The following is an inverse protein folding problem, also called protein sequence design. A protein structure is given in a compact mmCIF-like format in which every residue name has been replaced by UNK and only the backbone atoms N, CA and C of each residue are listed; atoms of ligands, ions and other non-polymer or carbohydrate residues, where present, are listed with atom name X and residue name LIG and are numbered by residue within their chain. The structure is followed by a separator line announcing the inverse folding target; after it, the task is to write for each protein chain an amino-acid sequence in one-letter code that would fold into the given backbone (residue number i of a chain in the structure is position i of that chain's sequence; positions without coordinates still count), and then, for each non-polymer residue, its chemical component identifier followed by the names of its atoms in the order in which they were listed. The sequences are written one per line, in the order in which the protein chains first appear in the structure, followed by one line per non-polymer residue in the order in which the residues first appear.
data_IF_459830133888
#
_entry.id   IF_459830133888
#
_cell.length_a   1.000
_cell.length_b   1.000
_cell.length_c   1.000
_cell.angle_alpha   90.00
_cell.angle_beta   90.00
_cell.angle_gamma   90.00
#
_symmetry.space_group_name_H-M   'P 1'
#
loop_
_entity.id
_entity.type
_entity.pdbx_description
1 polymer ?
#
# COMPACT_ATOMS: atom_id res chain seq x y z
N UNK A 1 22.70 54.03 -13.87
CA UNK A 1 23.62 54.65 -12.85
C UNK A 1 24.17 53.29 -11.66
N UNK A 2 25.15 52.90 -11.91
CA UNK A 2 26.51 52.26 -11.00
C UNK A 2 25.49 50.65 -10.87
N UNK A 3 26.37 49.69 -11.07
CA UNK A 3 26.19 48.20 -10.89
C UNK A 3 26.97 48.25 -9.50
N UNK A 4 27.12 47.42 -8.96
CA UNK A 4 27.88 47.17 -7.28
C UNK A 4 28.28 46.05 -7.74
N UNK A 5 29.94 45.17 -8.27
CA UNK A 5 30.39 44.02 -8.28
C UNK A 5 30.85 43.92 -6.88
N UNK A 6 30.57 42.19 -6.07
CA UNK A 6 31.14 41.78 -4.87
C UNK A 6 32.08 40.93 -5.63
N UNK A 7 33.43 40.84 -4.97
CA UNK A 7 34.24 39.78 -5.70
C UNK A 7 34.68 39.08 -4.56
N UNK A 8 34.67 37.49 -4.96
CA UNK A 8 34.98 36.28 -3.96
C UNK A 8 36.21 36.17 -3.90
N UNK A 9 36.93 36.22 -2.23
CA UNK A 9 38.33 35.65 -2.23
C UNK A 9 38.90 34.24 -2.71
N UNK A 10 39.89 33.94 -3.49
CA UNK A 10 39.62 32.68 -3.27
C UNK A 10 40.70 32.19 -2.26
N UNK A 11 40.69 31.19 -1.65
CA UNK A 11 41.41 30.48 -0.25
C UNK A 11 42.17 29.58 -1.19
N UNK A 12 43.82 29.80 -1.39
CA UNK A 12 44.63 28.79 -1.88
C UNK A 12 44.89 27.26 -0.06
N UNK A 13 44.90 26.20 -0.72
CA UNK A 13 45.88 25.01 0.07
C UNK A 13 47.05 25.04 -0.06
N UNK A 14 47.81 25.67 0.16
CA UNK A 14 49.23 25.10 0.26
C UNK A 14 49.28 23.40 0.75
N UNK A 15 49.96 22.42 0.21
CA UNK A 15 50.33 21.05 0.68
C UNK A 15 51.93 21.38 1.00
N UNK A 16 52.48 20.93 2.35
CA UNK A 16 53.39 20.68 2.78
C UNK A 16 54.25 19.61 2.58
N UNK A 17 54.90 19.05 1.82
CA UNK A 17 55.63 17.98 2.00
C UNK A 17 56.45 17.87 3.08
N UNK A 18 56.60 16.58 3.64
CA UNK A 18 57.89 16.35 5.17
C UNK A 18 58.20 15.20 4.52
N UNK A 19 59.63 15.61 4.15
CA UNK A 19 60.22 14.12 3.81
C UNK A 19 60.98 14.15 4.89
N UNK A 20 60.99 12.73 5.64
CA UNK A 20 62.98 12.44 6.55
C UNK A 20 62.04 10.60 7.11
N UNK A 21 63.36 10.02 6.54
CA UNK A 21 64.26 9.47 7.20
C UNK A 21 64.20 8.36 7.55
N UNK A 22 64.72 7.07 7.03
CA UNK A 22 64.51 5.66 7.62
C UNK A 22 65.27 5.43 9.11
N UNK A 23 64.86 4.07 9.82
CA UNK A 23 66.23 3.48 10.26
C UNK A 23 65.42 1.88 10.44
N UNK A 24 65.85 1.23 9.49
CA UNK A 24 65.44 -0.39 9.73
C UNK A 24 66.05 -0.92 10.84
N UNK A 25 65.68 -1.60 12.01
CA UNK A 25 65.71 -2.33 12.86
C UNK A 25 64.61 -3.59 12.15
N UNK A 26 65.53 -4.88 12.54
CA UNK A 26 64.88 -6.12 11.97
C UNK A 26 64.58 -6.71 12.98
N UNK A 27 63.34 -6.69 13.33
CA UNK A 27 62.79 -7.98 14.13
C UNK A 27 62.57 -9.14 13.10
N UNK A 28 62.98 -10.19 13.58
CA UNK A 28 62.70 -11.62 13.19
C UNK A 28 61.16 -12.03 13.83
N UNK A 29 60.30 -11.93 13.64
CA UNK A 29 58.88 -12.60 14.24
C UNK A 29 59.15 -13.25 13.64
N UNK A 30 59.00 -14.75 14.31
CA UNK A 30 58.31 -15.99 13.72
C UNK A 30 56.99 -16.08 13.19
N UNK A 31 56.78 -16.24 11.78
CA UNK A 31 55.26 -16.64 11.73
C UNK A 31 54.98 -18.23 12.26
N UNK A 32 54.61 -18.50 13.32
CA UNK A 32 53.76 -20.03 12.97
C UNK A 32 52.32 -20.05 12.18
N UNK A 33 51.99 -20.79 12.05
CA UNK A 33 51.01 -21.01 11.12
C UNK A 33 49.81 -21.38 12.18
N UNK A 34 48.62 -20.21 12.94
CA UNK A 34 47.86 -20.62 13.15
C UNK A 34 46.47 -20.72 12.02
N UNK A 35 46.84 -21.76 11.97
CA UNK A 35 45.50 -23.03 11.27
C UNK A 35 44.49 -22.36 12.43
N UNK A 36 43.72 -21.27 12.31
CA UNK A 36 42.26 -21.02 12.88
C UNK A 36 41.28 -21.75 12.31
N UNK A 37 40.77 -22.93 12.50
CA UNK A 37 39.63 -23.45 11.95
C UNK A 37 38.37 -22.41 11.81
N UNK A 38 38.17 -21.66 10.95
CA UNK A 38 37.31 -20.47 10.59
C UNK A 38 35.68 -21.58 11.52
N UNK A 39 35.44 -21.27 12.17
CA UNK A 39 34.53 -21.84 12.88
C UNK A 39 33.07 -21.23 12.61
N UNK A 40 32.47 -20.83 11.19
CA UNK A 40 31.00 -20.41 10.74
C UNK A 40 30.35 -20.34 11.84
N UNK A 41 29.57 -19.97 12.59
CA UNK A 41 28.69 -19.69 13.72
C UNK A 41 27.49 -20.29 13.17
N UNK A 42 27.40 -21.60 13.43
CA UNK A 42 26.30 -22.68 12.55
C UNK A 42 25.11 -21.69 13.43
N UNK A 43 24.33 -21.94 12.35
CA UNK A 43 22.93 -21.08 12.84
C UNK A 43 21.73 -21.80 13.71
N UNK A 44 21.35 -21.30 14.96
CA UNK A 44 20.90 -21.99 15.69
C UNK A 44 19.46 -22.62 14.95
N UNK A 45 19.71 -24.05 15.39
CA UNK A 45 18.80 -25.00 14.93
C UNK A 45 17.04 -24.65 15.43
N UNK A 46 16.37 -23.70 14.53
CA UNK A 46 14.72 -24.02 15.09
C UNK A 46 13.70 -22.45 14.41
N UNK A 47 14.69 -21.04 14.17
CA UNK A 47 14.22 -20.35 13.30
C UNK A 47 14.70 -20.32 11.84
N UNK A 48 13.02 -20.98 11.19
CA UNK A 48 13.52 -21.26 10.04
C UNK A 48 12.53 -19.40 9.35
N UNK A 49 13.36 -18.36 9.14
CA UNK A 49 13.07 -16.90 9.08
C UNK A 49 12.22 -16.94 7.92
N UNK A 50 10.97 -17.50 7.35
CA UNK A 50 10.49 -17.21 6.15
C UNK A 50 10.84 -15.50 6.19
N UNK A 51 11.48 -15.40 4.70
CA UNK A 51 11.32 -13.64 4.28
C UNK A 51 9.86 -13.04 4.33
N UNK A 52 9.96 -11.73 4.81
CA UNK A 52 8.98 -11.28 5.05
C UNK A 52 9.39 -9.53 4.73
N UNK A 53 8.04 -8.67 3.97
CA UNK A 53 8.03 -7.12 3.61
C UNK A 53 8.66 -7.12 5.03
N UNK A 54 9.64 -5.93 5.05
CA UNK A 54 10.10 -5.27 6.19
C UNK A 54 8.42 -4.09 6.03
N UNK A 55 8.60 -3.42 7.79
CA UNK A 55 7.38 -2.11 7.70
C UNK A 55 8.16 -0.80 7.07
N UNK A 56 7.42 -0.63 6.14
CA UNK A 56 8.26 0.74 5.62
C UNK A 56 7.24 2.20 6.09
N UNK A 57 5.92 1.95 5.48
CA UNK A 57 5.00 2.51 5.31
C UNK A 57 3.87 3.11 6.68
N UNK A 58 4.51 2.99 7.84
CA UNK A 58 4.05 2.74 8.94
C UNK A 58 4.52 4.10 10.31
N UNK A 59 3.46 4.93 10.29
CA UNK A 59 3.51 6.36 11.04
C UNK A 59 2.90 5.81 12.67
N UNK A 60 3.43 5.15 14.02
CA UNK A 60 2.87 4.83 15.03
C UNK A 60 1.91 5.94 15.59
N UNK A 61 2.65 7.38 15.31
CA UNK A 61 1.58 8.80 15.66
C UNK A 61 0.49 8.87 15.14
N UNK A 62 0.91 8.84 13.59
CA UNK A 62 -0.67 9.19 12.49
C UNK A 62 -1.73 7.63 12.72
N UNK A 63 -0.92 6.53 13.04
CA UNK A 63 -2.01 5.65 13.15
C UNK A 63 -2.63 5.59 14.91
N UNK A 64 -2.06 5.64 15.83
CA UNK A 64 -2.89 5.83 17.47
C UNK A 64 -3.76 6.97 16.90
N UNK A 65 -3.67 8.33 15.84
CA UNK A 65 -4.73 9.01 16.30
C UNK A 65 -5.56 8.74 15.48
N UNK A 66 -5.43 7.41 14.24
CA UNK A 66 -6.72 7.53 13.58
C UNK A 66 -7.66 6.33 14.34
N UNK A 67 -6.74 5.44 15.39
CA UNK A 67 -7.52 4.86 16.27
C UNK A 67 -8.51 5.49 17.44
N UNK A 68 -7.96 6.21 17.92
CA UNK A 68 -8.35 7.25 18.64
C UNK A 68 -10.17 8.16 17.75
N UNK A 69 -9.35 8.71 16.76
CA UNK A 69 -10.67 8.87 15.81
C UNK A 69 -11.60 8.05 15.96
N UNK A 70 -11.65 7.41 15.24
CA UNK A 70 -12.41 5.34 14.78
C UNK A 70 -12.89 5.20 16.08
N UNK A 71 -12.26 5.33 17.15
CA UNK A 71 -12.93 4.90 18.61
C UNK A 71 -13.85 5.89 19.28
N UNK A 72 -14.13 7.27 18.77
CA UNK A 72 -14.82 8.19 18.97
C UNK A 72 -15.83 8.20 17.90
N UNK A 73 -16.13 7.18 16.95
CA UNK A 73 -17.16 7.26 16.24
C UNK A 73 -17.95 5.99 16.76
N UNK A 74 -19.79 6.06 16.85
CA UNK A 74 -20.27 4.74 17.04
C UNK A 74 -20.01 4.01 15.68
N UNK A 75 -19.76 2.63 16.22
CA UNK A 75 -19.53 1.34 15.12
C UNK A 75 -20.92 0.88 13.96
N UNK A 76 -21.21 1.30 13.61
CA UNK A 76 -21.34 1.12 12.01
C UNK A 76 -21.75 -0.46 11.34
N UNK A 77 -22.39 -1.48 11.76
CA UNK A 77 -22.41 -2.78 11.42
C UNK A 77 -21.99 -2.59 9.56
N UNK A 78 -21.84 -3.76 9.45
CA UNK A 78 -21.06 -3.83 7.69
C UNK A 78 -21.64 -5.35 7.33
N UNK A 79 -22.67 -6.03 7.89
CA UNK A 79 -22.78 -7.40 8.10
C UNK A 79 -22.32 -8.40 6.66
N UNK A 80 -23.14 -7.64 5.58
CA UNK A 80 -23.45 -7.80 4.21
C UNK A 80 -22.46 -7.78 3.24
N UNK A 81 -21.08 -7.13 3.68
CA UNK A 81 -20.13 -6.11 3.12
C UNK A 81 -18.74 -7.27 2.37
N UNK A 82 -19.31 -7.44 0.69
CA UNK A 82 -18.57 -8.19 0.00
C UNK A 82 -17.11 -7.06 -0.42
N UNK A 83 -17.01 -6.07 -0.45
CA UNK A 83 -16.21 -5.01 -1.01
C UNK A 83 -16.13 -3.79 -0.55
N UNK A 84 -15.01 -3.18 -0.12
CA UNK A 84 -14.68 -2.08 0.87
C UNK A 84 -13.73 -1.69 -0.19
N UNK A 85 -14.47 0.14 -0.34
CA UNK A 85 -13.52 1.14 -0.39
C UNK A 85 -13.10 2.01 0.56
N UNK A 86 -11.77 2.55 0.49
CA UNK A 86 -11.10 2.69 1.38
C UNK A 86 -10.01 3.81 0.61
N UNK A 87 -9.68 4.77 1.23
CA UNK A 87 -8.00 5.82 0.94
C UNK A 87 -6.87 4.88 1.36
N UNK A 88 -5.85 5.17 1.05
CA UNK A 88 -3.90 4.52 1.45
C UNK A 88 -3.65 5.87 1.88
N UNK A 89 -4.23 6.83 1.43
CA UNK A 89 -3.42 8.32 2.14
C UNK A 89 -3.65 8.22 3.68
N UNK A 90 -2.59 8.38 4.82
CA UNK A 90 -3.24 8.51 6.17
C UNK A 90 -2.96 9.47 6.65
N UNK A 91 -3.04 10.91 6.20
CA UNK A 91 -4.04 12.20 6.54
C UNK A 91 -4.61 12.01 6.35
N UNK A 92 -5.81 10.67 5.69
CA UNK A 92 -7.11 10.29 6.11
C UNK A 92 -6.87 8.52 7.32
N UNK A 93 -6.14 8.95 7.71
CA UNK A 93 -6.37 7.63 8.69
C UNK A 93 -7.27 7.34 9.36
N UNK A 94 -7.95 7.84 9.83
CA UNK A 94 -9.92 7.81 10.83
C UNK A 94 -10.86 7.10 9.69
N UNK A 95 -10.39 7.42 7.65
CA UNK A 95 -11.05 7.10 7.08
C UNK A 95 -10.95 5.59 6.93
N UNK A 96 -9.31 5.02 6.70
CA UNK A 96 -9.18 3.72 6.69
C UNK A 96 -9.60 3.15 8.24
N UNK A 97 -9.29 3.33 9.59
CA UNK A 97 -9.35 2.58 10.58
C UNK A 97 -11.08 2.27 10.66
N UNK A 98 -12.00 3.21 10.92
CA UNK A 98 -12.94 3.21 10.85
C UNK A 98 -13.33 2.02 10.09
N UNK A 99 -13.49 2.02 8.97
CA UNK A 99 -14.48 0.79 7.96
C UNK A 99 -14.14 -0.61 8.62
N UNK A 100 -12.96 -0.96 8.95
CA UNK A 100 -12.08 -1.90 9.21
C UNK A 100 -12.37 -2.22 10.67
N UNK A 101 -12.55 -1.24 11.49
CA UNK A 101 -13.08 -1.98 12.48
C UNK A 101 -14.59 -2.39 12.55
N UNK A 102 -15.12 -1.52 11.81
CA UNK A 102 -16.55 -2.03 11.59
C UNK A 102 -16.91 -2.86 10.88
N UNK A 103 -16.28 -3.19 10.24
CA UNK A 103 -16.48 -4.51 9.15
C UNK A 103 -15.77 -5.74 10.21
N UNK A 104 -14.88 -5.76 11.06
CA UNK A 104 -14.16 -6.52 12.34
C UNK A 104 -15.39 -6.78 13.30
N UNK A 105 -16.36 -5.51 13.89
CA UNK A 105 -17.46 -5.88 14.62
C UNK A 105 -18.60 -6.40 14.17
N UNK A 106 -18.88 -6.80 12.72
CA UNK A 106 -19.65 -7.02 11.71
C UNK A 106 -19.61 -8.48 11.55
N UNK A 107 -18.31 -9.06 10.97
CA UNK A 107 -18.24 -10.47 11.03
C UNK A 107 -17.03 -10.86 11.17
N UNK A 108 -16.31 -12.03 11.02
CA UNK A 108 -15.29 -12.53 11.30
C UNK A 108 -14.54 -12.56 9.60
N UNK A 109 -13.49 -12.13 9.24
CA UNK A 109 -12.43 -11.95 8.32
C UNK A 109 -11.65 -12.97 7.97
N UNK A 110 -11.37 -13.84 7.44
CA UNK A 110 -10.42 -14.97 7.22
C UNK A 110 -9.35 -14.48 6.16
N UNK A 111 -9.85 -13.90 5.28
CA UNK A 111 -8.93 -13.10 3.68
C UNK A 111 -9.42 -11.53 3.12
N UNK A 112 -8.39 -11.15 3.05
CA UNK A 112 -8.46 -9.84 2.48
C UNK A 112 -7.93 -10.02 1.23
N UNK A 113 -8.39 -9.39 0.01
CA UNK A 113 -8.00 -9.30 -1.10
C UNK A 113 -7.77 -8.23 -1.06
N UNK A 114 -6.35 -7.38 -0.77
CA UNK A 114 -6.31 -5.70 -1.08
C UNK A 114 -5.56 -5.04 -2.33
N UNK A 115 -6.41 -4.44 -3.49
CA UNK A 115 -5.81 -4.28 -4.53
C UNK A 115 -5.86 -2.79 -3.93
N UNK A 116 -4.82 -2.09 -4.72
CA UNK A 116 -4.37 -0.73 -4.69
C UNK A 116 -3.68 -0.32 -6.18
N UNK A 117 -3.50 0.90 -6.84
CA UNK A 117 -2.41 1.30 -7.67
C UNK A 117 -0.58 0.92 -7.84
N UNK A 118 -0.04 0.72 -8.55
CA UNK A 118 1.62 0.87 -9.01
C UNK A 118 1.61 2.19 -9.02
N UNK A 119 1.89 3.14 -8.12
CA UNK A 119 2.30 4.17 -8.32
C UNK A 119 3.26 4.55 -9.36
N UNK A 120 4.27 3.76 -9.41
CA UNK A 120 5.34 3.86 -10.35
C UNK A 120 5.49 3.06 -11.62
N UNK A 121 4.27 2.47 -11.49
CA UNK A 121 4.22 1.34 -13.14
C UNK A 121 5.59 0.70 -13.12
N UNK A 122 6.42 -0.08 -11.78
CA UNK A 122 7.32 -0.60 -11.59
C UNK A 122 6.81 -2.10 -12.27
N UNK A 123 8.08 -3.13 -12.15
CA UNK A 123 7.89 -4.34 -12.51
C UNK A 123 7.48 -4.65 -14.17
N UNK A 124 6.99 -6.01 -14.29
CA UNK A 124 7.35 -6.64 -15.47
C UNK A 124 6.17 -7.14 -16.13
N UNK A 125 5.16 -6.96 -15.56
CA UNK A 125 3.50 -6.98 -15.50
C UNK A 125 2.87 -5.86 -15.32
N UNK A 126 1.64 -5.95 -15.62
CA UNK A 126 0.07 -4.63 -15.19
C UNK A 126 -0.28 -5.38 -13.88
N UNK A 127 -0.31 -6.55 -13.83
CA UNK A 127 -0.93 -6.80 -12.33
C UNK A 127 0.50 -7.40 -11.67
N UNK A 128 0.80 -7.31 -10.38
CA UNK A 128 1.98 -7.71 -9.40
C UNK A 128 1.00 -8.46 -8.46
N UNK A 129 1.30 -9.15 -7.63
CA UNK A 129 1.31 -10.16 -6.47
C UNK A 129 2.31 -10.13 -5.07
N UNK A 130 2.40 -10.56 -4.13
CA UNK A 130 3.58 -11.02 -3.43
C UNK A 130 2.94 -12.35 -2.64
N UNK A 131 4.00 -12.97 -2.52
CA UNK A 131 3.49 -14.45 -1.38
C UNK A 131 4.01 -14.04 -0.33
N UNK A 132 5.32 -13.13 0.26
CA UNK A 132 5.74 -12.69 1.18
C UNK A 132 4.92 -12.16 2.09
N UNK A 133 4.71 -12.58 3.59
CA UNK A 133 4.09 -11.71 4.63
C UNK A 133 4.65 -10.50 4.87
N UNK A 134 4.18 -9.84 6.14
CA UNK A 134 4.33 -8.55 5.96
C UNK A 134 4.69 -8.14 7.52
N UNK A 135 5.67 -7.93 7.84
CA UNK A 135 5.80 -7.08 9.27
C UNK A 135 4.96 -6.11 9.91
N UNK A 136 4.40 -6.12 10.74
CA UNK A 136 3.42 -5.05 11.51
C UNK A 136 3.86 -4.65 12.84
N UNK A 137 3.22 -3.63 13.57
CA UNK A 137 3.44 -3.58 15.21
C UNK A 137 2.60 -4.60 15.39
N UNK A 138 1.58 -5.21 15.06
CA UNK A 138 0.41 -6.25 15.94
C UNK A 138 1.21 -7.10 15.43
N UNK A 139 2.10 -8.01 14.90
CA UNK A 139 2.02 -9.44 14.40
C UNK A 139 2.09 -9.60 13.09
N UNK A 140 2.96 -10.60 12.44
CA UNK A 140 3.29 -10.81 10.90
C UNK A 140 1.79 -10.80 10.32
N UNK A 141 1.40 -9.99 9.51
CA UNK A 141 0.56 -10.20 8.87
C UNK A 141 0.84 -11.30 7.55
N UNK A 142 0.03 -12.40 7.45
CA UNK A 142 0.11 -13.56 6.49
C UNK A 142 -0.43 -13.36 5.01
N UNK A 143 0.54 -13.80 4.35
CA UNK A 143 0.11 -13.84 2.30
C UNK A 143 -0.93 -14.85 2.63
N UNK A 144 -1.68 -15.15 1.90
CA UNK A 144 -2.38 -16.19 1.31
C UNK A 144 -1.83 -16.98 0.04
N UNK A 145 -0.57 -17.70 0.45
CA UNK A 145 0.40 -18.50 -0.73
C UNK A 145 -0.36 -18.98 -1.36
N UNK A 146 -1.52 -19.90 -0.79
CA UNK A 146 -1.54 -21.04 -1.61
C UNK A 146 -2.31 -20.54 -3.15
N UNK A 147 -3.61 -18.93 -2.50
CA UNK A 147 -4.17 -18.53 -3.48
C UNK A 147 -3.33 -17.51 -4.33
N UNK A 148 -1.81 -16.84 -3.75
CA UNK A 148 -1.29 -16.14 -4.63
C UNK A 148 -0.76 -17.13 -5.75
N UNK A 149 -0.13 -17.81 -5.40
CA UNK A 149 0.35 -19.34 -6.34
C UNK A 149 -0.37 -19.66 -7.12
N UNK A 150 -1.52 -19.43 -7.07
CA UNK A 150 -2.79 -20.00 -7.96
C UNK A 150 -2.80 -19.27 -9.28
N UNK A 151 -3.17 -17.52 -8.64
CA UNK A 151 -2.96 -16.14 -9.35
C UNK A 151 -1.86 -16.19 -10.34
N UNK A 152 -0.78 -16.32 -9.70
CA UNK A 152 0.73 -16.18 -10.34
C UNK A 152 0.85 -17.76 -11.37
N UNK A 153 0.16 -18.54 -11.14
CA UNK A 153 0.35 -19.55 -12.13
C UNK A 153 -0.60 -19.26 -13.61
N UNK A 154 -1.59 -17.88 -13.41
CA UNK A 154 -2.27 -17.75 -14.48
C UNK A 154 -0.92 -16.42 -15.51
N UNK A 155 -1.14 -16.38 -16.48
CA UNK A 155 -0.54 -15.35 -17.60
C UNK A 155 -0.78 -13.84 -17.23
N UNK A 156 -2.10 -12.90 -16.55
CA UNK A 156 -2.16 -12.17 -15.79
C UNK A 156 -1.62 -11.96 -14.73
N UNK A 157 -0.93 -12.48 -13.94
CA UNK A 157 -1.11 -11.99 -12.34
C UNK A 157 0.75 -12.70 -12.36
N UNK A 158 1.86 -11.55 -11.98
CA UNK A 158 2.85 -11.88 -11.54
C UNK A 158 3.42 -11.44 -10.69
N UNK A 159 4.20 -12.67 -9.94
CA UNK A 159 4.79 -12.78 -8.73
C UNK A 159 6.07 -11.91 -8.68
N UNK A 160 6.18 -10.54 -8.07
CA UNK A 160 7.32 -9.61 -8.16
C UNK A 160 7.11 -8.47 -6.21
N UNK A 161 7.70 -9.85 -5.62
CA UNK A 161 7.08 -9.51 -4.13
C UNK A 161 8.32 -7.73 -3.95
N UNK A 162 9.73 -7.65 -4.24
CA UNK A 162 10.40 -6.22 -4.55
C UNK A 162 9.77 -5.05 -4.60
N UNK A 163 8.66 -5.24 -5.62
CA UNK A 163 7.89 -4.01 -5.98
C UNK A 163 6.90 -3.83 -5.42
N UNK A 164 6.48 -4.71 -4.34
CA UNK A 164 5.20 -4.72 -3.32
C UNK A 164 5.90 -4.05 -2.46
N UNK A 165 7.20 -4.57 -2.00
CA UNK A 165 7.68 -4.12 -0.81
C UNK A 165 7.58 -2.25 -0.96
N UNK A 166 8.14 -1.79 -1.57
CA UNK A 166 8.09 -0.33 -1.75
C UNK A 166 6.58 0.21 -2.42
N UNK A 167 5.17 -0.28 -2.85
CA UNK A 167 4.06 0.21 -3.16
C UNK A 167 3.31 0.53 -2.24
N UNK A 168 3.44 1.60 -1.46
CA UNK A 168 2.40 2.19 -0.40
C UNK A 168 1.21 2.12 -0.23
N UNK A 169 0.35 2.10 -1.55
CA UNK A 169 -1.03 1.54 -1.23
C UNK A 169 -1.49 0.51 -0.64
N UNK A 170 -0.75 -0.66 -0.81
CA UNK A 170 -1.12 -1.42 -0.06
C UNK A 170 -0.18 -1.71 0.94
N UNK A 171 1.02 -1.55 1.16
CA UNK A 171 1.81 -1.84 1.93
C UNK A 171 1.62 -1.02 3.46
N UNK A 172 0.95 0.42 2.84
CA UNK A 172 1.10 0.97 4.26
C UNK A 172 -0.57 0.78 4.74
N UNK A 173 -1.74 0.15 4.32
CA UNK A 173 -3.00 -0.47 4.80
C UNK A 173 -2.50 -1.98 5.23
N UNK A 174 -2.11 -2.60 5.47
CA UNK A 174 -1.26 -4.10 5.56
C UNK A 174 -1.12 -3.76 7.57
N UNK A 175 -0.73 -2.61 7.80
CA UNK A 175 -0.65 -2.47 9.40
C UNK A 175 -2.15 -2.55 9.64
N UNK A 176 -3.12 -1.54 9.26
CA UNK A 176 -4.45 -1.89 10.04
C UNK A 176 -5.19 -2.76 9.70
N UNK A 177 -5.12 -3.74 8.66
CA UNK A 177 -5.48 -4.96 8.33
C UNK A 177 -5.33 -6.22 9.08
N UNK A 178 -4.29 -6.33 9.44
CA UNK A 178 -3.64 -7.30 11.20
C UNK A 178 -4.06 -6.37 12.39
N UNK A 179 -4.13 -5.28 12.52
CA UNK A 179 -5.11 -4.88 13.63
C UNK A 179 -6.41 -5.13 13.75
N UNK A 180 -7.16 -4.94 13.12
CA UNK A 180 -8.56 -5.36 12.98
C UNK A 180 -9.19 -6.24 12.78
N UNK A 181 -8.38 -7.30 11.52
CA UNK A 181 -8.68 -7.98 10.88
C UNK A 181 -7.55 -9.09 11.33
N UNK A 182 -6.98 -9.81 12.67
CA UNK A 182 -5.76 -10.83 13.02
C UNK A 182 -5.81 -12.12 12.63
N UNK A 183 -7.10 -12.64 11.75
CA UNK A 183 -7.05 -14.12 11.32
C UNK A 183 -6.95 -13.89 9.89
N UNK A 184 -6.98 -12.50 9.43
CA UNK A 184 -7.35 -12.71 7.77
C UNK A 184 -5.77 -12.90 7.35
N UNK A 185 -5.83 -13.93 7.01
CA UNK A 185 -4.48 -13.71 5.34
C UNK A 185 -4.53 -12.62 4.38
N UNK A 186 -4.08 -12.24 3.86
CA UNK A 186 -3.70 -11.48 2.24
C UNK A 186 -3.67 -11.45 1.38
N UNK A 187 -4.39 -11.52 0.26
CA UNK A 187 -4.00 -11.12 -0.92
C UNK A 187 -3.31 -9.80 -1.52
N UNK A 188 -2.17 -9.11 -1.60
CA UNK A 188 -2.39 -8.26 -2.06
C UNK A 188 -1.75 -8.15 -3.88
N UNK A 189 -3.05 -6.55 -4.44
CA UNK A 189 -2.37 -6.87 -5.79
C UNK A 189 -2.25 -5.26 -6.02
N UNK A 190 -1.28 -5.14 -7.00
CA UNK A 190 -0.87 -3.88 -7.20
C UNK A 190 -1.18 -3.49 -8.84
N UNK A 191 -2.24 -2.57 -9.16
CA UNK A 191 -2.36 -2.29 -11.01
C UNK A 191 -1.60 -1.26 -11.34
N UNK A 192 -1.24 -1.40 -12.05
CA UNK A 192 -0.88 -0.65 -13.41
C UNK A 192 -1.79 0.27 -14.10
N UNK A 193 -1.76 1.70 -14.06
CA UNK A 193 -2.64 2.44 -15.00
C UNK A 193 -2.90 1.86 -16.25
N UNK A 194 -4.12 1.82 -16.94
CA UNK A 194 -4.32 1.59 -17.96
C UNK A 194 -4.76 0.28 -18.55
N UNK A 195 -5.18 -0.72 -17.89
CA UNK A 195 -5.36 -1.81 -17.93
C UNK A 195 -6.48 -1.91 -19.01
N UNK A 196 -7.00 -2.63 -19.49
CA UNK A 196 -8.09 -2.38 -20.55
C UNK A 196 -9.35 -3.54 -19.89
N UNK A 197 -10.82 -3.24 -20.54
CA UNK A 197 -11.94 -3.87 -19.88
C UNK A 197 -11.69 -5.28 -19.48
N UNK A 198 -11.09 -6.21 -20.70
CA UNK A 198 -10.48 -7.63 -20.52
C UNK A 198 -9.86 -7.79 -19.66
N UNK A 199 -8.60 -7.39 -19.20
CA UNK A 199 -7.46 -7.22 -18.06
C UNK A 199 -8.63 -7.11 -16.64
N UNK A 200 -9.37 -6.27 -16.76
CA UNK A 200 -10.50 -6.55 -15.21
C UNK A 200 -11.54 -7.81 -15.57
N UNK A 201 -12.12 -7.91 -16.05
CA UNK A 201 -13.19 -8.84 -16.37
C UNK A 201 -12.28 -10.57 -16.19
N UNK A 202 -11.04 -10.44 -16.84
CA UNK A 202 -9.98 -11.51 -16.95
C UNK A 202 -9.37 -11.82 -15.25
N UNK A 203 -9.65 -10.70 -14.49
CA UNK A 203 -8.69 -10.65 -12.85
C UNK A 203 -9.81 -10.57 -12.01
N UNK A 204 -11.51 -10.28 -12.41
CA UNK A 204 -12.62 -10.28 -11.25
C UNK A 204 -12.84 -12.18 -11.71
N UNK A 205 -12.95 -12.75 -12.73
CA UNK A 205 -13.18 -14.27 -13.33
C UNK A 205 -11.57 -14.88 -12.33
N UNK A 206 -10.89 -14.48 -12.39
CA UNK A 206 -9.76 -15.43 -11.09
C UNK A 206 -9.90 -15.00 -9.77
N UNK A 207 -10.61 -14.28 -9.31
CA UNK A 207 -10.73 -13.64 -8.05
C UNK A 207 -12.03 -13.75 -7.45
N UNK A 208 -13.19 -14.18 -8.48
CA UNK A 208 -14.64 -14.68 -7.90
C UNK A 208 -14.70 -16.26 -6.49
N UNK A 209 -13.37 -16.82 -7.08
CA UNK A 209 -13.59 -18.44 -6.82
C UNK A 209 -13.15 -18.19 -5.04
N UNK A 210 -12.57 -17.19 -4.91
CA UNK A 210 -11.82 -16.92 -3.58
C UNK A 210 -12.59 -15.59 -2.44
N UNK A 211 -13.77 -15.70 -3.22
CA UNK A 211 -14.87 -14.63 -2.29
C UNK A 211 -15.58 -15.47 -1.71
N UNK A 212 -15.42 -16.13 -0.54
CA UNK A 212 -16.04 -16.80 -0.08
C UNK A 212 -17.03 -16.18 1.33
N UNK A 213 -17.36 -16.45 2.14
CA UNK A 213 -18.19 -15.63 3.31
C UNK A 213 -17.20 -15.34 3.98
N UNK A 214 -16.21 -15.69 4.39
CA UNK A 214 -14.50 -15.15 5.22
C UNK A 214 -14.14 -14.14 4.54
N UNK A 215 -14.41 -14.25 3.28
CA UNK A 215 -13.11 -13.32 2.32
C UNK A 215 -14.12 -12.04 2.47
N UNK A 216 -13.50 -10.77 2.06
CA UNK A 216 -13.51 -9.55 1.50
C UNK A 216 -12.67 -8.75 0.51
N UNK A 217 -13.52 -8.37 -0.39
CA UNK A 217 -12.02 -7.61 -1.38
C UNK A 217 -11.87 -5.83 -0.78
N UNK A 218 -10.76 -5.51 -0.84
CA UNK A 218 -10.70 -4.02 -0.71
C UNK A 218 -10.07 -3.86 -1.48
N UNK A 219 -10.44 -2.09 -1.75
CA UNK A 219 -9.51 -1.62 -3.03
C UNK A 219 -9.06 -0.34 -2.24
N UNK A 220 -7.93 -0.15 -2.18
CA UNK A 220 -7.33 1.02 -1.36
C UNK A 220 -6.88 1.90 -2.51
N UNK A 221 -8.03 3.06 -2.59
CA UNK A 221 -7.37 4.16 -3.80
C UNK A 221 -7.87 5.29 -3.28
N UNK A 222 -7.04 6.38 -3.61
CA UNK A 222 -7.38 7.88 -3.03
C UNK A 222 -8.13 8.38 -4.59
N UNK A 223 -9.10 9.41 -4.12
CA UNK A 223 -9.90 9.77 -5.43
C UNK A 223 -9.34 11.26 -5.92
N UNK A 224 -9.31 12.31 -5.91
CA UNK A 224 -9.15 13.14 -6.90
C UNK A 224 -7.81 14.05 -6.19
N UNK A 225 -7.00 14.19 -7.16
CA UNK A 225 -6.01 14.18 -6.74
C UNK A 225 -5.59 16.09 -7.07
N UNK A 226 -4.91 16.90 -6.76
CA UNK A 226 -4.09 18.07 -7.23
C UNK A 226 -5.19 18.83 -7.59
N UNK A 227 -6.83 19.06 -7.32
CA UNK A 227 -7.81 20.17 -7.52
C UNK A 227 -7.95 21.04 -6.21
N UNK A 228 -8.33 21.95 -6.18
CA UNK A 228 -9.21 22.93 -5.16
C UNK A 228 -10.65 22.12 -4.92
N UNK A 229 -10.42 22.37 -3.63
CA UNK A 229 -11.95 21.01 -2.78
C UNK A 229 -13.17 21.37 -3.45
N UNK A 230 -13.47 22.42 -3.86
CA UNK A 230 -14.94 22.26 -4.72
C UNK A 230 -14.84 21.62 -5.97
N UNK A 231 -13.86 21.68 -6.51
CA UNK A 231 -13.81 21.12 -7.79
C UNK A 231 -13.84 19.36 -7.82
N UNK A 232 -12.73 18.88 -6.67
CA UNK A 232 -13.01 17.70 -5.98
C UNK A 232 -13.61 16.75 -5.62
N UNK A 233 -14.88 17.42 -4.88
CA UNK A 233 -16.37 17.15 -4.42
C UNK A 233 -16.93 17.08 -5.74
N UNK A 234 -16.72 18.14 -6.88
CA UNK A 234 -17.53 17.76 -7.93
C UNK A 234 -16.82 16.51 -9.16
N UNK A 235 -15.79 16.42 -8.76
CA UNK A 235 -15.41 14.94 -9.18
C UNK A 235 -15.72 13.57 -8.44
N UNK A 236 -15.73 13.68 -6.97
CA UNK A 236 -16.25 13.07 -6.38
C UNK A 236 -17.66 12.28 -6.90
N UNK A 237 -17.77 13.44 -6.81
CA UNK A 237 -19.99 13.34 -7.30
C UNK A 237 -20.07 12.39 -8.60
N UNK A 238 -19.47 12.95 -9.49
CA UNK A 238 -19.07 12.06 -11.00
C UNK A 238 -19.03 10.15 -10.46
N UNK A 239 -17.91 9.98 -9.74
CA UNK A 239 -17.49 8.94 -9.28
C UNK A 239 -18.44 8.26 -8.52
N UNK A 240 -18.88 8.98 -7.83
CA UNK A 240 -20.26 8.20 -6.87
C UNK A 240 -21.26 8.04 -7.75
N UNK A 241 -21.83 8.77 -9.30
CA UNK A 241 -22.67 8.47 -9.51
C UNK A 241 -22.47 6.75 -10.26
N UNK A 242 -21.34 6.60 -10.81
CA UNK A 242 -20.79 5.45 -11.24
C UNK A 242 -20.97 4.23 -10.59
N UNK A 243 -20.26 4.61 -9.02
CA UNK A 243 -20.03 3.76 -8.12
C UNK A 243 -21.65 3.09 -7.90
N UNK A 244 -22.68 4.08 -7.74
CA UNK A 244 -24.35 3.49 -7.90
C UNK A 244 -25.08 3.39 -8.81
N UNK A 245 -24.01 2.83 -10.25
CA UNK A 245 -24.87 2.08 -11.34
C UNK A 245 -23.55 1.32 -11.53
N UNK A 246 -24.58 -0.13 -11.82
CA UNK A 246 -23.23 -1.27 -11.99
C UNK A 246 -22.53 -1.19 -13.34
N UNK A 247 -22.40 -0.28 -13.59
CA UNK A 247 -21.69 0.12 -15.21
C UNK A 247 -19.92 1.15 -14.77
N UNK A 248 -18.77 -0.05 -13.99
CA UNK A 248 -17.45 0.09 -14.28
C UNK A 248 -16.68 0.41 -15.08
N UNK A 249 -17.40 0.42 -16.54
CA UNK A 249 -16.08 0.47 -17.88
C UNK A 249 -15.88 2.23 -17.49
N UNK A 250 -16.59 3.69 -17.80
CA UNK A 250 -16.63 4.85 -17.63
C UNK A 250 -15.19 4.67 -16.76
N UNK A 251 -15.06 4.11 -15.59
CA UNK A 251 -13.85 4.59 -14.63
C UNK A 251 -12.21 4.51 -15.06
N UNK A 252 -12.33 4.02 -16.58
CA UNK A 252 -11.22 3.58 -17.13
C UNK A 252 -10.48 4.37 -18.32
N UNK A 253 -11.67 5.44 -18.19
CA UNK A 253 -11.35 6.52 -19.19
C UNK A 253 -10.86 7.93 -18.23
N UNK A 254 -10.52 7.92 -17.09
CA UNK A 254 -10.30 8.71 -15.84
C UNK A 254 -9.01 8.51 -15.37
N UNK A 255 -8.41 9.78 -14.84
CA UNK A 255 -6.97 9.88 -14.07
C UNK A 255 -7.32 10.33 -12.69
N UNK A 256 -6.64 11.08 -12.25
CA UNK A 256 -5.44 11.43 -10.75
C UNK A 256 -6.61 12.77 -10.58
N UNK A 257 -7.38 13.17 -11.76
CA UNK A 257 -8.89 14.06 -11.55
C UNK A 257 -9.99 13.58 -10.54
N UNK A 258 -10.44 12.22 -10.89
CA UNK A 258 -11.14 11.42 -10.25
C UNK A 258 -10.70 10.18 -9.48
N UNK A 259 -10.05 9.78 -9.94
CA UNK A 259 -9.07 8.44 -8.81
C UNK A 259 -7.77 7.87 -9.07
N UNK A 260 -6.81 7.76 -8.69
CA UNK A 260 -5.49 7.27 -8.45
C UNK A 260 -5.71 5.86 -9.13
N UNK A 261 -6.26 5.02 -8.92
CA UNK A 261 -6.34 4.02 -9.94
C UNK A 261 -8.19 3.07 -9.67
N UNK A 262 -8.39 4.08 -11.48
CA UNK A 262 -9.78 3.18 -11.94
C UNK A 262 -10.07 1.46 -12.31
N UNK A 263 -8.82 1.06 -12.53
CA UNK A 263 -8.33 0.09 -12.59
C UNK A 263 -8.78 -1.09 -11.46
N UNK A 264 -8.26 -0.22 -10.31
CA UNK A 264 -8.59 -0.61 -8.87
C UNK A 264 -10.13 -1.06 -8.59
N UNK A 265 -10.98 0.49 -8.46
CA UNK A 265 -12.20 0.37 -8.36
C UNK A 265 -12.91 -0.56 -9.13
N UNK A 266 -12.56 -0.42 -10.72
CA UNK A 266 -13.44 -1.62 -11.65
C UNK A 266 -13.19 -2.86 -10.46
N UNK A 267 -12.17 -3.34 -10.78
CA UNK A 267 -11.67 -4.75 -10.32
C UNK A 267 -12.63 -4.78 -9.17
N UNK A 268 -12.69 -4.03 -7.98
CA UNK A 268 -13.99 -4.20 -7.18
C UNK A 268 -15.15 -4.62 -7.49
N UNK A 269 -15.74 -3.20 -8.20
CA UNK A 269 -16.75 -3.41 -8.56
C UNK A 269 -17.52 -4.81 -9.40
N UNK A 270 -16.54 -4.95 -10.49
CA UNK A 270 -16.78 -6.09 -11.34
C UNK A 270 -16.33 -7.46 -10.57
N UNK A 271 -16.03 -7.67 -9.60
CA UNK A 271 -15.66 -9.45 -8.87
C UNK A 271 -17.11 -9.42 -7.76
N UNK A 272 -17.35 -8.58 -7.35
CA UNK A 272 -18.08 -7.99 -5.97
C UNK A 272 -19.46 -8.14 -6.84
N UNK A 273 -19.74 -7.76 -8.08
CA UNK A 273 -21.01 -7.72 -8.94
C UNK A 273 -21.21 -8.73 -9.25
N UNK A 274 -20.68 -9.88 -9.66
CA UNK A 274 -20.51 -11.70 -9.88
C UNK A 274 -21.00 -11.84 -9.12
N UNK A 275 -21.16 -11.85 -7.54
CA UNK A 275 -21.56 -12.48 -6.35
C UNK A 275 -23.25 -11.90 -6.10
N UNK A 276 -23.94 -10.82 -7.00
CA UNK A 276 -24.78 -10.10 -6.83
C UNK A 276 -24.44 -8.96 -5.97
N UNK A 277 -23.53 -8.21 -5.48
CA UNK A 277 -23.28 -7.09 -4.29
C UNK A 277 -23.11 -5.92 -5.19
N UNK A 278 -24.17 -5.26 -5.94
CA UNK A 278 -24.52 -4.34 -6.92
C UNK A 278 -24.65 -2.82 -6.02
N UNK A 279 -24.61 -3.12 -4.68
CA UNK A 279 -25.46 -2.09 -3.88
C UNK A 279 -24.58 -1.25 -3.45
N UNK A 280 -24.00 -0.18 -3.62
CA UNK A 280 -22.98 0.74 -3.24
C UNK A 280 -23.42 1.92 -1.99
N UNK A 281 -23.19 1.01 -0.96
CA UNK A 281 -23.06 2.19 0.71
C UNK A 281 -22.41 3.11 0.94
N UNK A 282 -22.57 4.33 0.31
CA UNK A 282 -21.01 5.58 0.87
C UNK A 282 -21.12 5.66 2.46
N UNK A 283 -20.02 5.66 3.24
CA UNK A 283 -19.96 5.89 4.45
C UNK A 283 -19.64 7.10 5.03
N UNK A 284 -18.34 7.83 3.90
CA UNK A 284 -17.58 9.05 4.33
C UNK A 284 -17.44 9.01 2.81
N UNK A 285 -17.52 10.48 2.60
CA UNK A 285 -16.34 12.05 1.75
C UNK A 285 -15.72 12.61 2.33
N UNK A 286 -14.61 12.62 1.98
CA UNK A 286 -14.11 14.17 2.75
C UNK A 286 -12.82 14.31 1.82
N UNK A 287 -11.64 15.25 2.20
CA UNK A 287 -10.69 15.57 1.65
C UNK A 287 -9.47 15.95 2.52
N UNK A 288 -8.28 16.04 2.21
CA UNK A 288 -6.91 15.98 2.99
C UNK A 288 -7.43 17.40 3.70
N UNK A 289 -7.47 18.77 3.13
CA UNK A 289 -7.69 19.66 3.54
C UNK A 289 -8.74 19.67 4.90
N UNK A 290 -9.98 19.31 4.53
CA UNK A 290 -11.04 18.84 5.65
C UNK A 290 -10.05 18.36 7.13
N UNK A 291 -9.75 16.98 6.68
CA UNK A 291 -9.29 16.01 7.87
C UNK A 291 -8.69 16.78 7.87
N UNK A 292 -7.17 17.52 7.77
CA UNK A 292 -5.88 18.03 8.71
C UNK A 292 -6.73 19.40 8.94
N UNK A 293 -7.92 20.01 8.57
CA UNK A 293 -7.84 21.57 9.31
C UNK A 293 -7.46 22.10 8.85
N UNK A 294 -6.77 22.03 7.31
CA UNK A 294 -5.42 22.89 6.88
C UNK A 294 -6.14 23.43 5.41
N UNK A 295 -6.75 24.44 5.55
CA UNK A 295 -7.28 25.31 4.32
C UNK A 295 -6.40 25.22 3.25
N UNK A 296 -5.85 24.55 2.78
CA UNK A 296 -5.10 24.45 1.30
C UNK A 296 -5.25 23.18 -0.28
N UNK A 297 -5.23 24.21 -0.98
CA UNK A 297 -5.42 23.89 -2.43
C UNK A 297 -3.87 23.51 -2.93
N UNK A 298 -3.68 22.82 -3.35
CA UNK A 298 -4.83 21.59 -3.94
C UNK A 298 -5.07 20.16 -2.94
N UNK A 299 -6.25 19.41 -2.42
CA UNK A 299 -6.04 18.47 -1.99
C UNK A 299 -6.41 17.22 -2.56
N UNK A 300 -6.29 15.69 -2.51
CA UNK A 300 -6.74 14.52 -2.33
C UNK A 300 -7.62 14.34 -1.20
N UNK A 301 -8.62 13.87 -2.13
CA UNK A 301 -10.33 13.78 -1.85
C UNK A 301 -10.13 12.07 -1.29
N UNK A 302 -10.88 11.28 -0.68
CA UNK A 302 -11.55 10.61 0.08
C UNK A 302 -12.76 9.98 0.25
N UNK A 303 -12.97 9.15 -0.67
CA UNK A 303 -14.25 8.20 -0.46
C UNK A 303 -14.41 7.04 0.30
N UNK A 304 -15.02 6.71 0.85
CA UNK A 304 -14.90 5.56 1.66
C UNK A 304 -16.83 4.45 1.61
N UNK A 305 -17.11 3.63 1.32
CA UNK A 305 -17.94 2.59 1.29
C UNK A 305 -17.65 1.56 0.98
N UNK A 306 -18.90 0.74 1.36
CA UNK A 306 -19.03 -0.54 0.62
C UNK A 306 -20.39 -1.34 -0.36
N UNK A 307 -19.92 -2.41 -0.79
CA UNK A 307 -20.61 -3.44 -1.64
C UNK A 307 -21.39 -4.38 -1.09
N UNK A 308 -22.59 -4.48 -0.78
CA UNK A 308 -23.41 -5.80 -0.24
C UNK A 308 -24.68 -6.07 -1.24
#
# INVERSE_FOLDING_TARGET
MRAVSVRRPALGLSVAAVAAGGLALGLAIWLAPFLGAETTPSKPPGITYSPSHPLLFFDGRTFAAAEAAAAATPVEPMPDARGLLLPHDWVGGALITTPLRDLAASRKVTRVILVGPNHTNAGGAAILTSDLSWETPFGQAEADREAVADLAATDLVRLEPDVLTYEHSVAGIIPAVRRYLPEAKVIPLILRGGLSAEDIERLATALTPLMDDGTVLVAAVDFSHGLPASAARQRDGETLALLRAPDWAPLLRWGNEHLDSPASVAVLVETVGRLGATRFKLRGNSDSGEVSGVVAAPVTSYVVGYFH
#
